data_IF_080576490448
#
_entry.id   IF_080576490448
#
_cell.length_a   1.000
_cell.length_b   1.000
_cell.length_c   1.000
_cell.angle_alpha   90.00
_cell.angle_beta   90.00
_cell.angle_gamma   90.00
#
_symmetry.space_group_name_H-M   'P 1'
#
loop_
_entity.id
_entity.type
_entity.pdbx_description
1 polymer ?
#
# COMPACT_ATOMS: atom_id res chain seq x y z
N UNK A 1 39.44 -36.19 -5.16
CA UNK A 1 39.36 -34.49 -4.92
C UNK A 1 37.80 -34.00 -5.85
N UNK A 2 37.29 -33.71 -4.56
CA UNK A 2 36.10 -33.37 -5.41
C UNK A 2 35.90 -31.50 -5.47
N UNK A 3 36.40 -31.32 -6.53
CA UNK A 3 36.38 -29.73 -6.67
C UNK A 3 34.83 -29.56 -7.36
N UNK A 4 34.63 -28.74 -6.79
CA UNK A 4 33.26 -27.82 -7.63
C UNK A 4 31.70 -28.15 -7.22
N UNK A 5 31.01 -28.70 -5.97
CA UNK A 5 30.05 -28.10 -5.90
C UNK A 5 30.04 -26.60 -4.95
N UNK A 6 29.61 -25.45 -5.57
CA UNK A 6 29.31 -24.27 -5.36
C UNK A 6 28.19 -25.01 -3.83
N UNK A 7 27.97 -24.83 -2.75
CA UNK A 7 27.07 -24.97 -1.73
C UNK A 7 25.71 -23.91 -2.24
N UNK A 8 24.29 -24.74 -2.74
CA UNK A 8 23.19 -24.31 -3.12
C UNK A 8 22.98 -23.22 -1.80
N UNK A 9 22.66 -22.10 -2.43
CA UNK A 9 22.27 -20.50 -1.30
C UNK A 9 21.64 -21.21 -0.03
N UNK A 10 21.97 -20.84 1.15
CA UNK A 10 20.92 -21.12 1.98
C UNK A 10 19.57 -20.73 1.82
N UNK A 11 18.88 -21.92 2.23
CA UNK A 11 17.00 -21.88 1.84
C UNK A 11 17.09 -21.15 2.94
N UNK A 12 16.05 -19.70 2.75
CA UNK A 12 15.40 -18.71 3.41
C UNK A 12 14.95 -19.24 4.79
N UNK A 13 15.11 -19.69 5.73
CA UNK A 13 14.46 -19.90 6.84
C UNK A 13 13.35 -19.66 7.43
N UNK A 14 12.24 -20.62 7.62
CA UNK A 14 10.42 -20.07 8.01
C UNK A 14 10.52 -19.11 8.56
N UNK A 15 11.49 -17.98 9.41
CA UNK A 15 11.19 -17.16 9.90
C UNK A 15 11.47 -16.27 8.71
N UNK A 16 12.36 -15.43 8.08
CA UNK A 16 12.72 -15.34 6.52
C UNK A 16 11.98 -15.41 5.25
N UNK A 17 10.76 -16.51 5.71
CA UNK A 17 9.64 -16.43 4.66
C UNK A 17 8.23 -15.73 4.96
N UNK A 18 8.26 -15.69 6.24
CA UNK A 18 6.92 -15.09 7.15
C UNK A 18 7.70 -13.50 7.56
N UNK A 19 8.82 -13.21 7.47
CA UNK A 19 9.11 -12.28 7.27
C UNK A 19 8.53 -11.00 5.72
N UNK A 20 9.22 -12.02 5.13
CA UNK A 20 8.84 -11.76 3.71
C UNK A 20 7.50 -10.99 3.08
N UNK A 21 6.22 -12.55 3.70
CA UNK A 21 5.16 -12.11 3.31
C UNK A 21 4.48 -11.48 4.46
N UNK A 22 4.65 -10.93 5.62
CA UNK A 22 4.57 -9.78 5.95
C UNK A 22 4.71 -8.70 5.50
N UNK A 23 5.83 -7.76 4.41
CA UNK A 23 6.40 -7.19 3.64
C UNK A 23 5.29 -6.82 2.63
N UNK A 24 5.16 -8.02 1.62
CA UNK A 24 4.73 -8.27 0.90
C UNK A 24 2.76 -7.93 0.75
N UNK A 25 2.51 -8.40 2.36
CA UNK A 25 1.27 -8.09 2.25
C UNK A 25 0.80 -6.53 2.50
N UNK A 26 2.04 -5.70 3.99
CA UNK A 26 1.68 -5.05 3.59
C UNK A 26 1.60 -3.68 2.35
N UNK A 27 2.96 -3.97 1.71
CA UNK A 27 2.78 -3.40 0.36
C UNK A 27 1.95 -3.76 -0.78
N UNK A 28 1.45 -5.21 -0.86
CA UNK A 28 0.15 -5.45 -1.12
C UNK A 28 -1.09 -4.15 -1.06
N UNK A 29 -0.89 -4.31 0.56
CA UNK A 29 -2.46 -3.66 1.04
C UNK A 29 -1.89 -1.77 0.68
N UNK A 30 -0.83 -1.28 0.50
CA UNK A 30 -0.68 0.26 -0.21
C UNK A 30 -1.32 0.07 -1.19
N UNK A 31 -0.74 -0.90 -2.22
CA UNK A 31 -1.32 -0.24 -3.48
C UNK A 31 -2.53 -0.71 -3.72
N UNK A 32 -2.98 -1.55 -2.78
CA UNK A 32 -4.57 -1.80 -2.88
C UNK A 32 -5.47 -0.67 -2.48
N UNK A 33 -5.09 0.06 -1.92
CA UNK A 33 -5.63 1.27 -1.06
C UNK A 33 -5.56 2.51 -2.04
N UNK A 34 -4.69 2.81 -3.24
CA UNK A 34 -4.34 3.50 -4.27
C UNK A 34 -5.19 3.13 -5.15
N UNK A 35 -5.65 2.02 -5.91
CA UNK A 35 -6.27 1.36 -6.89
C UNK A 35 -7.47 1.30 -6.65
N UNK A 36 -8.02 0.91 -5.25
CA UNK A 36 -9.57 1.07 -4.79
C UNK A 36 -9.82 3.10 -4.82
N UNK A 37 -9.08 3.78 -4.19
CA UNK A 37 -9.59 5.33 -4.59
C UNK A 37 -9.54 5.68 -5.68
N UNK A 38 -8.63 4.92 -6.81
CA UNK A 38 -8.51 5.16 -7.84
C UNK A 38 -10.12 5.39 -8.90
N UNK A 39 -10.28 4.26 -9.11
CA UNK A 39 -11.80 4.18 -9.55
C UNK A 39 -12.97 4.74 -9.09
N UNK A 40 -12.81 4.53 -7.67
CA UNK A 40 -13.48 5.19 -7.00
C UNK A 40 -13.85 6.94 -7.31
N UNK A 41 -12.98 7.60 -7.14
CA UNK A 41 -12.73 8.57 -8.12
C UNK A 41 -12.71 9.06 -9.70
N UNK A 42 -12.93 7.93 -10.36
CA UNK A 42 -13.35 7.89 -11.84
C UNK A 42 -15.11 7.44 -11.96
N UNK A 43 -15.72 6.88 -11.15
CA UNK A 43 -17.33 7.27 -10.68
C UNK A 43 -17.69 8.49 -10.59
N UNK A 44 -16.86 9.25 -10.56
CA UNK A 44 -18.14 10.83 -10.14
C UNK A 44 -18.04 11.50 -11.50
N UNK A 45 -19.22 11.86 -12.20
CA UNK A 45 -19.20 12.33 -13.14
C UNK A 45 -18.77 13.97 -13.67
N UNK A 46 -18.78 13.73 -14.74
CA UNK A 46 -18.10 15.67 -14.88
C UNK A 46 -19.34 16.61 -15.22
N UNK A 47 -20.62 15.95 -15.58
CA UNK A 47 -21.46 17.43 -15.58
C UNK A 47 -21.75 18.11 -14.43
N UNK A 48 -21.51 18.30 -13.65
CA UNK A 48 -21.35 18.67 -12.44
C UNK A 48 -20.79 20.20 -12.27
N UNK A 49 -19.68 20.55 -13.46
CA UNK A 49 -18.83 21.47 -13.72
C UNK A 49 -19.36 22.70 -14.48
N UNK A 50 -20.23 22.19 -15.42
CA UNK A 50 -20.77 23.56 -16.29
C UNK A 50 -22.33 24.10 -16.12
N UNK A 51 -23.03 22.99 -14.91
CA UNK A 51 -24.23 23.77 -14.80
C UNK A 51 -24.19 23.70 -13.17
N UNK A 52 -24.51 25.54 -12.66
CA UNK A 52 -24.37 26.22 -11.72
C UNK A 52 -25.26 25.31 -10.63
N UNK A 53 -24.76 25.40 -9.28
CA UNK A 53 -25.26 24.25 -8.39
C UNK A 53 -25.57 22.59 -8.85
N UNK A 54 -24.61 22.12 -7.92
CA UNK A 54 -24.93 20.51 -7.88
C UNK A 54 -23.52 20.32 -7.20
N UNK A 55 -23.22 20.59 -5.99
CA UNK A 55 -21.59 20.29 -6.21
C UNK A 55 -21.66 18.73 -5.94
N UNK A 56 -20.57 17.73 -6.85
CA UNK A 56 -20.26 17.31 -7.04
C UNK A 56 -18.65 17.21 -6.80
N UNK A 57 -18.11 16.87 -5.84
CA UNK A 57 -16.39 17.14 -5.62
C UNK A 57 -15.94 16.62 -6.95
N UNK A 58 -14.66 17.56 -7.16
CA UNK A 58 -13.85 16.85 -8.33
C UNK A 58 -12.88 15.43 -8.17
N UNK A 59 -12.46 14.92 -8.71
CA UNK A 59 -12.04 13.77 -8.65
C UNK A 59 -11.06 13.88 -7.60
N UNK A 60 -9.82 14.72 -7.70
CA UNK A 60 -9.21 14.87 -6.58
C UNK A 60 -9.95 15.17 -5.36
N UNK A 61 -10.72 15.84 -4.95
CA UNK A 61 -11.52 15.71 -3.50
C UNK A 61 -12.15 14.89 -3.33
N UNK A 62 -12.00 13.87 -3.81
CA UNK A 62 -12.36 12.54 -3.51
C UNK A 62 -11.21 11.49 -3.62
N UNK A 63 -10.63 11.13 -4.23
CA UNK A 63 -9.23 10.69 -4.70
C UNK A 63 -8.30 10.54 -2.88
N UNK A 64 -8.20 12.21 -2.59
CA UNK A 64 -7.05 11.92 -1.69
C UNK A 64 -7.80 11.87 -0.65
N UNK A 65 -8.96 12.19 0.12
CA UNK A 65 -9.63 12.05 1.43
C UNK A 65 -9.44 10.68 1.65
N UNK A 66 -9.81 9.80 0.40
CA UNK A 66 -9.89 8.23 0.43
C UNK A 66 -8.78 8.01 0.75
N UNK A 67 -7.70 8.02 -0.07
CA UNK A 67 -6.06 7.51 0.27
C UNK A 67 -5.83 8.11 1.13
N UNK A 68 -5.88 9.01 1.65
CA UNK A 68 -5.16 9.80 3.23
C UNK A 68 -6.00 8.14 4.50
N UNK A 69 -7.60 8.38 4.36
CA UNK A 69 -8.15 7.49 5.51
C UNK A 69 -7.81 6.03 5.22
N UNK A 70 -7.33 5.15 3.44
CA UNK A 70 -6.85 4.18 3.45
C UNK A 70 -5.38 4.04 3.48
N UNK A 71 -4.76 4.74 3.84
CA UNK A 71 -3.45 5.10 4.61
C UNK A 71 -3.30 4.92 6.12
N UNK A 72 -4.57 6.10 6.63
CA UNK A 72 -4.56 5.95 8.02
C UNK A 72 -5.03 4.64 8.91
N UNK A 73 -6.42 3.73 8.48
CA UNK A 73 -6.31 2.20 8.75
C UNK A 73 -5.10 1.70 8.67
N UNK A 74 -4.49 1.32 7.54
CA UNK A 74 -2.99 1.03 7.26
C UNK A 74 -2.40 1.09 8.30
N UNK A 75 -2.36 1.91 8.58
CA UNK A 75 -1.09 2.29 9.51
C UNK A 75 -1.50 2.04 11.25
N UNK A 76 -2.85 2.01 11.27
CA UNK A 76 -3.34 1.82 12.52
C UNK A 76 -3.04 -0.11 12.96
N UNK A 77 -3.37 -0.74 11.91
CA UNK A 77 -3.31 -2.10 11.28
C UNK A 77 -1.91 -2.11 11.36
N UNK A 78 -1.17 -1.73 10.96
CA UNK A 78 0.46 -1.97 10.85
C UNK A 78 1.09 -1.88 12.38
N UNK A 79 1.07 -0.92 13.02
CA UNK A 79 0.97 -0.61 14.58
C UNK A 79 0.53 -1.52 15.21
N UNK A 80 -0.97 -2.12 15.35
CA UNK A 80 -1.46 -3.24 16.22
C UNK A 80 -0.82 -4.71 15.84
N UNK A 81 -0.41 -5.21 14.36
CA UNK A 81 -0.40 -6.35 13.95
C UNK A 81 1.06 -6.24 14.38
N UNK A 82 2.16 -5.57 14.17
CA UNK A 82 3.30 -4.91 13.80
C UNK A 82 3.78 -5.34 15.23
N UNK A 83 2.99 -4.60 16.57
CA UNK A 83 3.84 -4.65 18.45
C UNK A 83 3.08 -5.83 18.76
N UNK A 84 2.07 -6.45 18.53
CA UNK A 84 1.51 -7.60 18.77
C UNK A 84 2.86 -8.68 18.35
N UNK A 85 3.21 -8.30 17.20
CA UNK A 85 3.91 -9.70 16.57
C UNK A 85 5.15 -9.32 17.10
N UNK A 86 5.83 -8.35 17.21
CA UNK A 86 7.22 -7.98 18.02
C UNK A 86 7.38 -8.59 19.39
N UNK A 87 6.01 -8.37 20.41
CA UNK A 87 5.60 -8.96 21.28
C UNK A 87 5.85 -10.67 21.47
N UNK A 88 4.56 -11.02 20.69
CA UNK A 88 4.31 -12.55 20.80
C UNK A 88 4.92 -13.18 19.92
N UNK A 89 6.52 -13.09 19.06
CA UNK A 89 7.03 -13.39 18.03
C UNK A 89 6.51 -14.71 17.63
N UNK A 90 5.47 -13.72 16.84
CA UNK A 90 4.95 -14.20 15.29
C UNK A 90 5.68 -14.84 14.54
N UNK A 91 7.05 -15.36 14.81
CA UNK A 91 7.89 -15.36 13.64
C UNK A 91 8.04 -14.84 12.43
N UNK A 92 7.98 -13.12 13.09
CA UNK A 92 8.37 -12.04 12.00
C UNK A 92 7.52 -11.41 11.42
N UNK A 93 6.24 -12.38 11.30
CA UNK A 93 5.23 -11.88 9.74
C UNK A 93 5.10 -10.37 10.76
N UNK A 94 4.32 -9.96 12.19
CA UNK A 94 4.30 -9.11 12.17
C UNK A 94 5.05 -7.59 12.16
N UNK A 95 6.94 -8.04 12.58
CA UNK A 95 7.58 -7.64 11.86
C UNK A 95 7.81 -6.90 10.55
N UNK A 96 7.42 -8.12 10.15
CA UNK A 96 7.37 -7.70 8.21
C UNK A 96 6.26 -6.74 7.93
N UNK A 97 5.06 -6.91 8.69
CA UNK A 97 3.75 -6.00 7.69
C UNK A 97 4.89 -4.46 8.57
N UNK A 98 4.98 -4.05 9.57
CA UNK A 98 5.10 -2.74 9.90
C UNK A 98 6.67 -2.66 9.41
N UNK A 99 7.53 -2.83 8.93
CA UNK A 99 8.42 -2.99 7.83
C UNK A 99 8.07 -2.64 6.49
N UNK A 100 7.17 -3.29 6.06
CA UNK A 100 6.81 -3.13 4.94
C UNK A 100 5.71 -2.06 4.40
N UNK A 101 4.89 -1.20 5.92
CA UNK A 101 4.53 -0.30 6.01
C UNK A 101 5.27 0.88 5.64
N UNK A 102 6.21 0.71 6.81
CA UNK A 102 7.20 2.15 6.45
C UNK A 102 7.54 2.24 4.90
N UNK A 103 8.22 1.05 4.08
CA UNK A 103 8.74 0.93 2.98
C UNK A 103 7.65 1.54 2.07
N UNK A 104 6.44 1.02 2.10
CA UNK A 104 4.88 1.45 1.44
C UNK A 104 4.56 2.62 1.80
N UNK A 105 5.35 3.94 2.39
CA UNK A 105 4.69 5.30 2.76
C UNK A 105 6.28 5.72 1.88
N UNK A 106 7.04 5.42 1.54
CA UNK A 106 8.43 6.15 0.84
C UNK A 106 7.82 5.31 -0.46
N UNK A 107 7.16 4.52 -1.49
CA UNK A 107 7.32 4.16 -2.57
C UNK A 107 6.07 4.57 -3.07
N UNK A 108 4.95 4.68 -2.32
CA UNK A 108 3.36 5.02 -2.76
C UNK A 108 3.14 6.31 -3.25
N UNK A 109 3.78 6.94 -2.69
CA UNK A 109 3.77 8.63 -3.28
C UNK A 109 3.82 8.49 -4.79
N UNK A 110 5.13 7.90 -4.72
CA UNK A 110 5.26 8.52 -6.38
C UNK A 110 4.21 7.64 -7.18
N UNK A 111 3.18 6.28 -6.76
CA UNK A 111 2.46 5.97 -7.66
C UNK A 111 1.07 6.49 -7.54
N UNK A 112 1.03 7.53 -6.49
CA UNK A 112 -0.44 8.44 -6.01
C UNK A 112 0.01 9.38 -6.88
N UNK A 113 1.08 9.75 -7.39
CA UNK A 113 1.62 11.39 -7.84
C UNK A 113 1.42 10.90 -9.27
N UNK A 114 1.54 9.43 -10.09
CA UNK A 114 0.94 9.22 -11.35
C UNK A 114 -0.59 9.28 -11.69
N UNK A 115 -0.86 8.70 -10.40
CA UNK A 115 -2.61 8.32 -10.83
C UNK A 115 -3.04 10.06 -10.46
N UNK A 116 -2.22 10.50 -9.83
CA UNK A 116 -3.08 12.44 -9.24
C UNK A 116 -3.03 12.76 -11.30
N UNK A 117 -1.72 12.54 -11.25
CA UNK A 117 -1.49 13.06 -13.17
C UNK A 117 -2.14 12.67 -13.81
N UNK A 118 -2.94 11.66 -13.79
CA UNK A 118 -3.42 10.99 -14.79
C UNK A 118 -5.21 11.57 -14.54
N UNK A 119 -5.65 11.67 -13.21
CA UNK A 119 -7.14 12.23 -12.80
C UNK A 119 -7.18 13.70 -13.31
N UNK A 120 -6.06 14.64 -13.35
CA UNK A 120 -5.76 16.09 -13.72
C UNK A 120 -5.59 16.01 -15.33
N UNK A 121 -5.07 15.03 -16.11
CA UNK A 121 -4.90 15.29 -17.86
C UNK A 121 -5.94 14.97 -18.29
N UNK A 122 -7.26 13.83 -17.80
CA UNK A 122 -8.59 13.49 -18.13
C UNK A 122 -9.40 14.55 -17.90
N UNK A 123 -9.29 15.51 -17.22
CA UNK A 123 -10.31 16.35 -16.80
C UNK A 123 -9.65 17.67 -16.85
#
# INVERSE_FOLDING_TARGET
>A
MDHGRTPAPPEAGPRSRRLRAGIALALGAHLATILVAWPLALLYPKEAVDGGFGEHPAPLDVYLPALISGQAVLATVALGYGIAGAVRRNGGIGLGVLTGWVAGLLLCPGAAYFVGLTLVRIY
#
